data_IF_872208949239
#
_entry.id   IF_872208949239
#
_cell.length_a   1.000
_cell.length_b   1.000
_cell.length_c   1.000
_cell.angle_alpha   90.00
_cell.angle_beta   90.00
_cell.angle_gamma   90.00
#
_symmetry.space_group_name_H-M   'P 1'
#
loop_
_entity.id
_entity.type
_entity.pdbx_description
1 polymer ?
#
# COMPACT_ATOMS: atom_id res chain seq x y z
N UNK A 1 10.00 -22.42 9.96
CA UNK A 1 9.50 -23.46 9.48
C UNK A 1 10.46 -22.96 8.40
N UNK A 2 11.13 -23.70 7.27
CA UNK A 2 12.01 -23.81 6.04
C UNK A 2 11.04 -23.31 5.19
N UNK A 3 11.44 -22.41 4.23
CA UNK A 3 10.97 -21.93 3.13
C UNK A 3 10.94 -22.88 1.85
N UNK A 4 10.26 -23.59 1.52
CA UNK A 4 10.21 -24.38 0.55
C UNK A 4 10.25 -23.58 -0.73
N UNK A 5 11.28 -23.32 -1.49
CA UNK A 5 11.37 -22.45 -2.82
C UNK A 5 10.83 -23.87 -4.14
N UNK A 6 9.69 -23.44 -4.22
CA UNK A 6 8.90 -24.53 -4.96
C UNK A 6 9.07 -23.38 -6.76
N UNK A 7 9.70 -23.72 -7.68
CA UNK A 7 10.10 -23.57 -8.98
C UNK A 7 8.58 -23.20 -9.26
N UNK A 8 8.15 -22.09 -10.15
CA UNK A 8 6.77 -21.74 -10.27
C UNK A 8 6.63 -22.82 -12.03
N UNK A 9 7.05 -23.41 -12.44
CA UNK A 9 7.20 -24.09 -13.21
C UNK A 9 6.20 -25.74 -13.40
N UNK A 10 5.82 -26.41 -12.30
CA UNK A 10 5.37 -27.11 -12.17
C UNK A 10 4.11 -27.72 -12.00
N UNK A 11 4.28 -26.32 -10.73
CA UNK A 11 2.65 -26.48 -9.75
C UNK A 11 1.55 -25.59 -10.22
N UNK A 12 1.41 -24.82 -11.41
CA UNK A 12 0.50 -24.36 -11.46
C UNK A 12 -0.88 -25.07 -11.63
N UNK A 13 -1.06 -26.20 -12.35
CA UNK A 13 -1.98 -27.56 -12.89
C UNK A 13 -2.41 -27.96 -11.87
N UNK A 14 -1.75 -27.83 -10.77
CA UNK A 14 -1.89 -29.14 -9.61
C UNK A 14 -2.38 -28.13 -9.08
N UNK A 15 -2.31 -27.17 -8.48
CA UNK A 15 -3.00 -25.98 -7.49
C UNK A 15 -3.97 -25.97 -8.13
N UNK A 16 -4.41 -25.17 -9.60
CA UNK A 16 -5.48 -25.05 -9.82
C UNK A 16 -7.07 -25.96 -9.58
N UNK A 17 -6.21 -27.49 -9.98
CA UNK A 17 -7.35 -28.56 -9.30
C UNK A 17 -7.41 -28.69 -7.69
N UNK A 18 -7.11 -28.10 -7.38
CA UNK A 18 -7.28 -27.99 -5.94
C UNK A 18 -7.95 -26.64 -5.79
N UNK A 19 -8.00 -25.50 -6.32
CA UNK A 19 -8.87 -24.42 -6.03
C UNK A 19 -8.23 -23.93 -5.38
N UNK A 20 -6.50 -24.16 -5.34
CA UNK A 20 -5.35 -22.84 -4.78
C UNK A 20 -4.67 -22.56 -5.93
N UNK A 21 -4.06 -21.69 -5.58
CA UNK A 21 -3.02 -21.31 -6.54
C UNK A 21 -2.01 -20.12 -5.71
N UNK A 22 -0.54 -20.37 -6.22
CA UNK A 22 0.41 -19.83 -5.49
C UNK A 22 0.50 -18.40 -5.80
N UNK A 23 0.76 -17.39 -4.72
CA UNK A 23 1.48 -16.17 -4.84
C UNK A 23 2.79 -15.76 -4.76
N UNK A 24 3.18 -14.96 -6.21
CA UNK A 24 4.76 -15.30 -6.14
C UNK A 24 5.34 -13.74 -5.17
N UNK A 25 4.13 -12.71 -5.33
CA UNK A 25 4.68 -12.11 -3.98
C UNK A 25 4.92 -12.18 -2.57
N UNK A 26 3.64 -12.65 -1.78
CA UNK A 26 3.57 -13.49 -0.89
C UNK A 26 4.31 -14.73 -0.45
N UNK A 27 4.05 -15.41 -1.37
CA UNK A 27 4.88 -16.81 -1.13
C UNK A 27 3.66 -18.00 -0.54
N UNK A 28 2.53 -17.69 -1.15
CA UNK A 28 1.46 -18.37 -0.28
C UNK A 28 0.70 -18.85 -1.02
N UNK A 29 0.45 -20.19 -0.67
CA UNK A 29 -1.28 -21.13 -1.63
C UNK A 29 -2.15 -20.39 -0.68
N UNK A 30 -3.04 -19.26 -2.18
CA UNK A 30 -4.20 -18.84 -1.67
C UNK A 30 -5.34 -19.41 -2.37
N UNK A 31 -6.26 -19.84 -2.08
CA UNK A 31 -7.93 -19.94 -2.51
C UNK A 31 -7.73 -19.16 -3.90
N UNK A 32 -8.47 -19.56 -4.88
CA UNK A 32 -8.85 -19.08 -6.14
C UNK A 32 -9.11 -17.55 -6.45
N UNK A 33 -10.39 -17.54 -5.62
CA UNK A 33 -10.63 -16.22 -5.05
C UNK A 33 -10.01 -15.03 -4.92
N UNK A 34 -8.91 -15.53 -4.01
CA UNK A 34 -7.98 -14.53 -4.06
C UNK A 34 -7.19 -13.78 -5.31
N UNK A 35 -7.07 -14.31 -6.53
CA UNK A 35 -7.01 -13.67 -7.40
C UNK A 35 -7.60 -13.23 -8.63
N UNK A 36 -6.98 -12.71 -9.30
CA UNK A 36 -7.65 -12.03 -10.95
C UNK A 36 -7.26 -12.96 -11.81
N UNK A 37 -7.80 -13.16 -12.80
CA UNK A 37 -7.78 -13.66 -13.76
C UNK A 37 -6.87 -12.67 -15.38
N UNK A 38 -6.25 -13.31 -16.09
CA UNK A 38 -5.55 -12.54 -16.86
C UNK A 38 -6.37 -13.18 -18.18
N UNK A 39 -6.94 -12.46 -18.92
CA UNK A 39 -7.17 -12.81 -20.38
C UNK A 39 -6.23 -13.36 -21.49
N UNK A 40 -5.06 -12.25 -21.18
CA UNK A 40 -4.00 -12.68 -22.31
C UNK A 40 -3.17 -14.27 -22.12
N UNK A 41 -3.75 -14.73 -20.84
CA UNK A 41 -3.55 -15.93 -20.65
C UNK A 41 -4.68 -17.08 -20.55
N UNK A 42 -5.39 -16.46 -21.42
CA UNK A 42 -6.86 -17.78 -21.28
C UNK A 42 -7.75 -17.98 -19.90
N UNK A 43 -7.87 -16.84 -19.15
CA UNK A 43 -8.46 -16.82 -18.19
C UNK A 43 -7.62 -17.33 -16.89
N UNK A 44 -6.47 -17.73 -16.35
CA UNK A 44 -5.64 -18.19 -15.84
C UNK A 44 -5.34 -17.31 -14.76
N UNK A 45 -5.05 -17.69 -13.29
CA UNK A 45 -5.31 -17.15 -12.03
C UNK A 45 -3.66 -16.15 -12.74
N UNK A 46 -4.14 -14.39 -12.32
CA UNK A 46 -2.79 -13.60 -12.24
C UNK A 46 -1.48 -14.12 -11.18
N UNK A 47 -0.43 -13.74 -11.33
CA UNK A 47 0.77 -14.56 -10.79
C UNK A 47 0.90 -14.44 -8.94
N UNK A 48 0.06 -12.73 -8.96
CA UNK A 48 -0.13 -12.03 -7.61
C UNK A 48 -1.07 -12.24 -7.21
N UNK A 49 -1.91 -12.61 -5.77
CA UNK A 49 -3.04 -12.12 -5.04
C UNK A 49 -3.39 -10.82 -5.28
N UNK A 50 -4.94 -10.63 -5.41
CA UNK A 50 -5.12 -9.10 -5.24
C UNK A 50 -4.11 -8.53 -3.90
N UNK A 51 -4.25 -9.10 -3.43
CA UNK A 51 -3.72 -7.94 -2.34
C UNK A 51 -2.26 -7.71 -2.75
N UNK A 52 -1.51 -8.80 -3.10
CA UNK A 52 -0.29 -8.17 -3.56
C UNK A 52 0.30 -7.53 -4.79
N UNK A 53 -1.31 -7.37 -5.76
CA UNK A 53 -1.31 -6.93 -6.84
C UNK A 53 -1.32 -5.74 -6.75
N UNK A 54 -2.44 -4.99 -5.41
CA UNK A 54 -2.83 -3.71 -5.35
C UNK A 54 -1.52 -2.93 -4.71
N UNK A 55 -0.91 -3.69 -3.74
CA UNK A 55 0.74 -3.58 -2.92
C UNK A 55 1.69 -3.13 -3.81
N UNK A 56 1.59 -4.02 -5.29
CA UNK A 56 2.66 -3.86 -6.11
C UNK A 56 2.05 -2.43 -7.34
N UNK A 57 1.18 -2.51 -7.49
CA UNK A 57 0.77 -1.03 -7.94
C UNK A 57 0.95 0.20 -7.68
N UNK A 58 0.89 -0.03 -6.37
CA UNK A 58 1.01 1.39 -5.29
C UNK A 58 2.59 2.11 -5.15
N UNK A 59 3.32 0.56 -5.22
CA UNK A 59 4.71 0.55 -5.05
C UNK A 59 5.68 1.45 -6.65
N UNK A 60 5.21 0.30 -7.64
CA UNK A 60 5.52 1.20 -8.77
C UNK A 60 4.67 2.22 -9.35
N UNK A 61 3.64 3.01 -8.63
CA UNK A 61 3.49 4.61 -8.93
C UNK A 61 4.10 5.17 -8.15
N UNK A 62 4.66 4.71 -6.93
CA UNK A 62 5.67 5.58 -5.78
C UNK A 62 6.92 5.23 -6.17
N UNK A 63 7.55 4.52 -7.12
CA UNK A 63 8.89 4.49 -7.26
C UNK A 63 9.37 3.59 -5.94
N UNK A 64 8.46 3.01 -5.25
CA UNK A 64 9.21 2.04 -4.15
C UNK A 64 8.91 0.24 -4.39
N UNK A 65 9.37 -0.18 -3.24
CA UNK A 65 9.48 -1.89 -3.60
C UNK A 65 8.27 -2.01 -3.18
N UNK A 66 7.85 -3.71 -3.85
CA UNK A 66 6.57 -4.57 -2.78
C UNK A 66 6.97 -4.48 -1.26
N UNK A 67 8.05 -4.42 -0.75
CA UNK A 67 8.31 -4.98 0.26
C UNK A 67 8.18 -3.80 1.53
N UNK A 68 8.80 -1.95 0.94
CA UNK A 68 8.41 -0.99 1.65
C UNK A 68 7.21 -0.55 1.83
N UNK A 69 6.02 -1.36 0.41
CA UNK A 69 4.47 -0.80 0.82
C UNK A 69 3.84 -2.08 1.77
N UNK A 70 4.48 -3.12 1.44
CA UNK A 70 3.70 -4.24 2.48
C UNK A 70 4.15 -3.79 4.00
N UNK A 71 5.43 -3.69 4.26
CA UNK A 71 6.07 -3.14 5.52
C UNK A 71 4.93 -2.25 5.96
N UNK A 72 4.67 -1.36 5.18
CA UNK A 72 3.44 -0.01 5.65
C UNK A 72 2.28 -0.84 5.89
N UNK A 73 1.91 -1.50 4.99
CA UNK A 73 0.83 -2.28 5.28
C UNK A 73 0.17 -2.78 7.04
N UNK A 74 1.59 -3.58 7.10
CA UNK A 74 1.64 -4.33 8.40
C UNK A 74 1.77 -3.86 9.63
N UNK A 75 2.86 -2.30 9.40
CA UNK A 75 2.93 -1.54 10.72
C UNK A 75 1.42 -0.55 10.74
N UNK A 76 0.81 -0.80 9.86
CA UNK A 76 -0.40 -0.14 10.26
C UNK A 76 -1.58 -0.70 10.38
N UNK A 77 -1.35 -1.93 10.42
CA UNK A 77 -2.23 -2.72 11.01
C UNK A 77 -3.87 -2.87 9.86
N UNK A 78 -3.02 -2.60 8.68
CA UNK A 78 -4.43 -2.49 7.53
C UNK A 78 -5.22 -1.20 7.52
N UNK A 79 -4.92 -0.34 8.33
CA UNK A 79 -5.92 0.75 8.76
C UNK A 79 -5.50 2.07 8.06
N UNK A 80 -6.51 2.89 8.04
CA UNK A 80 -5.86 4.39 7.79
C UNK A 80 -5.07 5.10 8.73
N UNK A 81 -3.86 5.64 8.72
CA UNK A 81 -3.45 6.42 9.88
C UNK A 81 -4.25 7.19 10.45
N UNK A 82 -5.06 8.01 9.69
CA UNK A 82 -5.57 9.41 10.09
C UNK A 82 -6.97 8.43 11.00
N UNK A 83 -7.88 7.87 10.33
CA UNK A 83 -9.00 7.43 11.13
C UNK A 83 -9.08 5.84 11.14
N UNK A 84 -10.10 5.29 11.76
CA UNK A 84 -10.50 4.08 12.61
C UNK A 84 -10.51 3.08 11.67
N UNK A 85 -10.80 3.27 10.42
CA UNK A 85 -11.27 2.54 9.56
C UNK A 85 -9.60 1.85 9.06
N UNK A 86 -10.47 0.16 9.05
CA UNK A 86 -10.03 -0.72 8.38
C UNK A 86 -10.10 -1.61 7.26
N UNK A 87 -9.38 -1.84 6.38
CA UNK A 87 -9.57 -2.24 5.35
C UNK A 87 -8.96 -3.54 5.02
N UNK A 88 -9.32 -4.91 5.29
CA UNK A 88 -9.23 -6.42 5.72
C UNK A 88 -8.27 -6.86 4.13
N UNK A 89 -8.78 -6.55 3.37
CA UNK A 89 -7.58 -6.67 2.42
C UNK A 89 -6.75 -5.85 1.40
N UNK A 90 -6.67 -4.47 2.61
CA UNK A 90 -6.01 -3.51 1.38
C UNK A 90 -6.45 -2.91 0.55
N UNK A 91 -7.45 -3.20 0.25
CA UNK A 91 -8.61 -2.36 -0.89
C UNK A 91 -9.20 -1.16 -0.21
N UNK A 92 -9.02 -0.01 -1.04
CA UNK A 92 -9.44 1.04 -0.66
C UNK A 92 -8.13 1.96 0.19
N UNK A 93 -7.12 1.42 0.81
CA UNK A 93 -6.37 2.33 1.24
C UNK A 93 -5.08 2.43 0.23
N UNK A 94 -4.69 4.26 0.17
CA UNK A 94 -4.09 4.64 -0.66
C UNK A 94 -2.53 5.11 -0.35
N UNK A 95 -1.54 4.88 -0.65
CA UNK A 95 -0.06 5.57 -0.68
C UNK A 95 -0.40 7.07 -0.63
N UNK A 96 -0.07 7.62 0.66
CA UNK A 96 0.00 9.24 0.29
C UNK A 96 1.20 9.23 0.48
N UNK A 97 1.67 10.68 -0.53
CA UNK A 97 2.60 11.38 0.22
C UNK A 97 2.83 12.88 -0.19
N UNK A 98 3.96 13.46 0.53
CA UNK A 98 4.00 14.84 0.45
C UNK A 98 3.83 15.62 -0.84
N UNK A 99 2.56 16.51 -1.23
CA UNK A 99 2.20 17.57 -2.25
C UNK A 99 3.16 18.82 -2.19
N UNK A 100 3.86 18.89 -1.52
CA UNK A 100 5.04 20.23 -1.36
C UNK A 100 5.96 19.63 -1.93
N UNK A 101 6.58 18.59 -1.90
CA UNK A 101 7.73 17.43 -2.69
C UNK A 101 7.29 17.63 -3.92
N UNK A 102 6.21 16.61 -4.12
CA UNK A 102 5.26 16.20 -5.36
C UNK A 102 4.13 17.07 -5.91
N UNK A 103 4.51 17.91 -6.27
CA UNK A 103 3.14 18.81 -6.45
C UNK A 103 2.53 18.50 -7.80
N UNK A 104 2.44 17.78 -9.12
CA UNK A 104 2.35 17.17 -10.12
C UNK A 104 1.08 16.01 -9.24
N UNK A 105 -0.12 16.21 -10.26
CA UNK A 105 -0.68 14.93 -10.00
C UNK A 105 0.04 13.87 -10.84
N UNK A 106 0.08 12.71 -9.90
CA UNK A 106 0.37 11.15 -10.02
C UNK A 106 1.54 10.77 -9.90
N UNK A 107 2.81 12.10 -9.74
CA UNK A 107 4.08 12.06 -9.64
C UNK A 107 4.13 11.95 -8.26
N UNK A 108 5.36 11.03 -8.01
CA UNK A 108 5.63 10.47 -7.03
C UNK A 108 7.58 10.35 -6.81
N UNK A 109 8.55 10.72 -6.23
CA UNK A 109 9.72 10.78 -5.96
C UNK A 109 9.96 9.46 -5.25
N UNK A 110 9.04 8.74 -4.63
CA UNK A 110 9.27 7.91 -3.76
C UNK A 110 10.14 7.75 -2.62
N UNK A 111 10.16 9.09 -1.85
CA UNK A 111 11.03 9.39 -0.52
C UNK A 111 9.98 10.35 0.13
N UNK A 112 9.08 11.06 0.05
CA UNK A 112 8.15 11.67 0.23
C UNK A 112 7.40 11.22 0.94
N UNK A 113 6.74 9.69 1.01
CA UNK A 113 5.48 8.94 1.16
C UNK A 113 5.23 9.31 2.40
N UNK A 114 4.15 9.43 3.36
CA UNK A 114 3.45 9.42 4.50
C UNK A 114 3.18 7.95 4.83
N UNK A 115 1.98 8.10 4.16
CA UNK A 115 1.22 6.91 5.14
C UNK A 115 0.35 5.80 4.08
N UNK A 116 -0.77 5.32 4.45
CA UNK A 116 -1.66 4.67 3.97
C UNK A 116 -3.03 5.40 4.92
N UNK A 117 -3.51 6.09 3.67
CA UNK A 117 -5.01 6.24 3.84
C UNK A 117 -6.00 5.82 3.24
N UNK A 118 -7.47 5.77 3.80
CA UNK A 118 -8.50 5.79 3.03
C UNK A 118 -8.98 7.12 2.00
N UNK A 119 -9.46 6.34 1.17
CA UNK A 119 -9.69 7.66 0.11
C UNK A 119 -10.47 8.65 0.73
N UNK A 120 -11.61 8.71 1.43
CA UNK A 120 -11.74 9.36 2.11
C UNK A 120 -10.83 11.18 3.12
N UNK A 121 -9.96 10.30 3.76
CA UNK A 121 -8.90 11.34 4.32
C UNK A 121 -7.79 11.42 3.21
N UNK A 122 -7.34 10.87 2.08
CA UNK A 122 -6.27 10.92 1.39
C UNK A 122 -6.76 11.69 0.33
N UNK A 123 -8.00 11.67 -0.37
CA UNK A 123 -8.73 13.02 -1.19
C UNK A 123 -9.54 13.81 -0.80
N UNK A 124 -10.05 13.84 0.68
CA UNK A 124 -10.87 15.04 1.14
C UNK A 124 -10.28 15.23 2.52
N UNK A 125 -9.94 14.79 3.18
CA UNK A 125 -10.03 15.61 5.02
C UNK A 125 -8.75 16.18 4.73
N UNK A 126 -7.24 15.47 4.71
CA UNK A 126 -5.81 16.17 4.63
C UNK A 126 -5.72 16.89 3.64
N UNK A 127 -6.11 16.60 2.75
CA UNK A 127 -6.16 17.88 1.47
C UNK A 127 -6.28 19.40 2.21
N UNK A 128 -7.81 19.64 2.40
CA UNK A 128 -8.59 20.28 3.19
C UNK A 128 -7.65 20.84 4.57
N UNK A 129 -7.58 19.56 5.38
CA UNK A 129 -6.77 20.37 6.13
C UNK A 129 -5.17 21.16 6.46
N UNK A 130 -4.00 20.51 5.29
CA UNK A 130 -3.20 21.37 4.85
C UNK A 130 -3.35 22.17 4.60
N UNK A 131 -4.61 22.70 3.75
CA UNK A 131 -5.01 24.47 3.50
C UNK A 131 -5.25 25.21 4.43
N UNK A 132 -6.06 24.97 5.34
CA UNK A 132 -6.03 25.67 6.57
C UNK A 132 -5.42 25.89 7.83
N UNK A 133 -4.38 24.80 7.78
CA UNK A 133 -3.37 24.46 8.79
C UNK A 133 -2.07 25.65 8.96
N UNK A 134 -2.66 26.18 10.47
CA UNK A 134 -2.21 27.54 11.11
C UNK A 134 -2.92 28.04 11.21
N UNK A 135 -4.15 28.19 10.33
CA UNK A 135 -5.21 29.48 10.62
C UNK A 135 -6.36 28.97 11.60
N UNK A 136 -6.80 27.81 11.77
CA UNK A 136 -7.37 27.31 12.87
C UNK A 136 -6.64 26.71 13.90
N UNK A 137 -7.24 26.10 14.80
CA UNK A 137 -7.38 25.15 15.88
C UNK A 137 -6.37 23.47 15.07
N UNK A 138 -5.38 23.47 16.06
CA UNK A 138 -4.58 21.83 15.46
C UNK A 138 -5.72 20.88 15.65
N UNK A 139 -6.04 19.95 14.73
CA UNK A 139 -6.62 18.86 15.06
C UNK A 139 -5.70 17.53 15.13
N UNK A 140 -5.70 17.19 16.61
CA UNK A 140 -4.58 16.22 16.96
C UNK A 140 -4.53 15.51 15.79
N UNK A 141 -5.34 14.26 15.72
CA UNK A 141 -5.03 13.13 14.12
C UNK A 141 -4.00 13.35 13.11
N UNK A 142 -4.59 14.66 12.50
CA UNK A 142 -3.70 15.39 11.95
C UNK A 142 -2.65 15.67 11.31
N UNK A 143 -2.33 16.66 12.90
CA UNK A 143 -0.75 17.44 13.14
C UNK A 143 -0.12 15.97 13.21
N UNK A 144 -0.59 14.85 14.08
CA UNK A 144 0.17 13.39 14.79
C UNK A 144 0.76 13.03 13.13
N UNK A 145 0.15 12.64 11.96
CA UNK A 145 0.12 12.21 11.07
C UNK A 145 1.00 13.04 10.05
N UNK A 146 1.10 14.47 10.02
CA UNK A 146 1.63 15.08 9.18
C UNK A 146 3.13 15.00 9.74
N UNK A 147 3.34 15.51 11.06
CA UNK A 147 4.87 15.77 11.80
C UNK A 147 5.33 14.52 11.91
N UNK A 148 5.11 13.19 12.49
CA UNK A 148 5.14 11.87 12.55
C UNK A 148 4.51 10.78 11.56
N UNK A 149 4.70 10.71 10.38
CA UNK A 149 3.77 10.28 9.14
C UNK A 149 4.40 8.15 9.79
N UNK A 150 3.90 7.69 9.69
CA UNK A 150 4.08 6.27 9.67
C UNK A 150 5.24 5.62 8.83
N UNK A 151 5.40 6.10 7.44
CA UNK A 151 6.86 5.97 6.82
C UNK A 151 8.18 6.24 7.61
N UNK A 152 7.96 7.80 8.05
CA UNK A 152 9.26 8.46 8.60
C UNK A 152 9.47 6.85 9.77
N UNK A 153 8.50 6.14 10.84
CA UNK A 153 9.28 5.42 11.99
C UNK A 153 9.81 4.06 10.85
N UNK A 154 9.64 3.36 9.80
CA UNK A 154 10.06 2.52 8.83
C UNK A 154 10.90 3.13 8.25
N UNK A 155 11.91 4.41 8.45
CA UNK A 155 12.75 4.77 7.41
C UNK A 155 12.46 5.33 5.51
N UNK A 156 11.10 5.21 5.14
CA UNK A 156 10.41 5.31 3.91
C UNK A 156 10.51 6.40 3.43
N UNK A 157 10.64 7.49 4.50
CA UNK A 157 10.47 9.17 3.96
C UNK A 157 12.65 9.67 4.12
N UNK A 158 13.00 10.26 3.34
CA UNK A 158 13.95 11.13 3.47
C UNK A 158 13.58 12.89 3.92
N UNK A 159 12.44 13.05 3.90
CA UNK A 159 11.78 14.29 4.15
C UNK A 159 10.73 14.18 5.74
N UNK A 160 11.75 14.58 6.71
CA UNK A 160 10.97 15.17 8.21
C UNK A 160 10.66 16.06 7.58
N UNK A 161 9.11 16.64 7.61
CA UNK A 161 8.78 17.82 7.73
C UNK A 161 8.79 18.21 9.17
N UNK A 162 10.08 18.68 9.66
CA UNK A 162 10.14 19.67 10.67
C UNK A 162 11.82 20.76 10.21
N UNK A 163 11.44 21.82 9.66
CA UNK A 163 11.89 23.19 11.10
C UNK A 163 11.97 24.05 9.77
N UNK A 164 10.94 25.19 10.45
CA UNK A 164 10.67 26.47 9.84
C UNK A 164 10.41 27.41 11.50
#
# INVERSE_FOLDING_TARGET
MPLVLRTPTDAGGQFIERGVYWCTSCQQELPLAHFGTDAGRGGLPRGNCKLCQGIVTRANKHKRTFLDVHLLFEHQRYKCAICPVRHSDGDGLHLDHDHACCPRKGESCGQCIRGLLCWGCNGGVLPWYERIRGQEPPYPPLESYLNDPPAASLGLTKHSSGSA
#
